data_IF_966769387369
#
_entry.id   IF_966769387369
#
_cell.length_a   1.000
_cell.length_b   1.000
_cell.length_c   1.000
_cell.angle_alpha   90.00
_cell.angle_beta   90.00
_cell.angle_gamma   90.00
#
_symmetry.space_group_name_H-M   'P 1'
#
loop_
_entity.id
_entity.type
_entity.pdbx_description
1 polymer ?
#
# COMPACT_ATOMS: atom_id res chain seq x y z
N UNK A 1 9.24 10.82 -28.33
CA UNK A 1 10.10 10.06 -27.21
C UNK A 1 9.59 9.75 -25.99
N UNK A 2 9.43 8.76 -25.94
CA UNK A 2 8.30 8.21 -24.59
C UNK A 2 8.88 8.45 -23.19
N UNK A 3 8.78 9.00 -22.31
CA UNK A 3 9.04 9.15 -21.15
C UNK A 3 10.15 7.89 -20.33
N UNK A 4 11.35 8.64 -19.70
CA UNK A 4 11.84 7.64 -19.46
C UNK A 4 11.71 7.68 -17.85
N UNK A 5 12.40 6.01 -17.76
CA UNK A 5 12.42 6.34 -15.95
C UNK A 5 13.88 6.92 -15.34
N UNK A 6 13.65 7.53 -14.28
CA UNK A 6 15.25 7.84 -13.08
C UNK A 6 14.73 7.01 -12.49
N UNK A 7 15.81 6.58 -11.79
CA UNK A 7 15.95 5.48 -10.27
C UNK A 7 17.66 5.79 -10.12
N UNK A 8 17.32 6.69 -8.58
CA UNK A 8 18.50 6.76 -7.92
C UNK A 8 18.05 6.10 -6.68
N UNK A 9 19.47 5.67 -6.00
CA UNK A 9 18.97 5.13 -4.43
C UNK A 9 19.93 4.69 -3.27
N UNK A 10 20.12 5.18 -2.33
CA UNK A 10 20.59 5.28 -1.15
C UNK A 10 21.95 6.56 -1.23
N UNK A 11 21.82 7.02 -2.39
CA UNK A 11 23.48 7.71 -2.07
C UNK A 11 23.23 9.03 -2.60
N UNK A 12 24.04 10.36 -2.08
CA UNK A 12 23.92 11.68 -2.17
C UNK A 12 23.67 12.82 -3.58
N UNK A 13 22.26 13.15 -3.57
CA UNK A 13 22.14 13.67 -4.96
C UNK A 13 22.95 14.61 -4.77
N UNK A 14 23.64 15.02 -6.11
CA UNK A 14 24.48 15.87 -6.67
C UNK A 14 23.55 17.36 -7.14
N UNK A 15 24.14 18.51 -6.92
CA UNK A 15 23.66 19.88 -7.90
C UNK A 15 23.44 19.48 -9.45
N UNK A 16 24.05 18.58 -10.29
CA UNK A 16 23.95 18.52 -11.46
C UNK A 16 22.61 17.43 -11.27
N UNK A 17 22.81 16.09 -10.92
CA UNK A 17 21.37 15.13 -10.84
C UNK A 17 20.30 15.77 -10.73
N UNK A 18 20.00 17.19 -9.45
CA UNK A 18 19.21 17.57 -9.52
C UNK A 18 18.81 18.38 -10.52
N UNK A 19 19.44 18.96 -10.96
CA UNK A 19 19.35 19.99 -12.02
C UNK A 19 18.38 19.16 -13.46
N UNK A 20 19.28 18.20 -13.90
CA UNK A 20 18.86 16.99 -14.58
C UNK A 20 17.15 16.42 -14.12
N UNK A 21 17.29 15.77 -13.17
CA UNK A 21 15.52 15.52 -12.86
C UNK A 21 14.66 16.72 -12.88
N UNK A 22 15.11 17.91 -12.39
CA UNK A 22 14.34 18.92 -12.67
C UNK A 22 13.83 19.12 -13.76
N UNK A 23 14.99 19.15 -14.72
CA UNK A 23 14.90 19.21 -16.34
C UNK A 23 13.34 18.31 -16.92
N UNK A 24 13.89 17.01 -16.82
CA UNK A 24 13.46 15.84 -17.48
C UNK A 24 11.55 16.00 -16.99
N UNK A 25 11.85 16.52 -15.84
CA UNK A 25 9.78 16.44 -15.20
C UNK A 25 9.67 17.87 -16.09
N UNK A 26 10.32 19.11 -16.37
CA UNK A 26 9.72 19.91 -16.68
C UNK A 26 9.63 19.85 -18.35
N UNK A 27 10.05 19.15 -18.69
CA UNK A 27 10.45 18.67 -19.99
C UNK A 27 9.50 17.68 -20.64
N UNK A 28 8.23 17.00 -19.26
CA UNK A 28 7.75 16.09 -19.31
C UNK A 28 8.27 14.41 -20.04
N UNK A 29 9.84 14.46 -20.05
CA UNK A 29 10.24 12.99 -20.46
C UNK A 29 10.76 12.00 -19.21
N UNK A 30 9.64 12.43 -18.10
CA UNK A 30 10.35 11.67 -17.24
C UNK A 30 8.47 10.91 -17.34
N UNK A 31 8.58 9.68 -16.88
CA UNK A 31 7.11 8.50 -16.30
C UNK A 31 7.21 8.23 -15.03
N UNK A 32 8.45 7.72 -14.49
CA UNK A 32 8.70 7.63 -13.35
C UNK A 32 9.99 7.59 -12.46
N UNK A 33 9.60 8.34 -11.58
CA UNK A 33 11.13 9.03 -10.62
C UNK A 33 11.16 8.46 -9.40
N UNK A 34 12.25 7.48 -9.22
CA UNK A 34 12.77 7.18 -7.96
C UNK A 34 13.66 7.61 -7.14
N UNK A 35 14.00 8.04 -6.35
CA UNK A 35 15.07 8.75 -5.10
C UNK A 35 14.92 7.83 -3.90
N UNK A 36 14.59 6.60 -4.29
CA UNK A 36 14.59 5.88 -2.59
C UNK A 36 15.97 6.05 -1.71
N UNK A 37 15.83 6.41 -0.17
CA UNK A 37 16.68 6.24 0.35
C UNK A 37 18.33 7.38 -0.34
N UNK A 38 17.83 8.54 -0.89
CA UNK A 38 18.35 9.81 -1.31
C UNK A 38 18.43 10.88 -0.41
N UNK A 39 20.37 11.74 -0.16
CA UNK A 39 20.15 12.46 0.71
C UNK A 39 20.52 13.57 -0.35
N UNK A 40 19.19 14.57 0.20
CA UNK A 40 19.70 15.54 -0.56
C UNK A 40 19.08 16.98 0.77
N UNK A 41 19.51 18.21 0.26
CA UNK A 41 18.50 19.31 0.97
C UNK A 41 17.43 19.90 0.79
N UNK A 42 17.32 20.58 1.88
CA UNK A 42 15.70 20.77 1.81
C UNK A 42 15.28 21.94 0.75
N UNK A 43 16.19 22.45 -0.06
CA UNK A 43 16.79 23.16 -0.98
C UNK A 43 16.57 22.84 -2.20
N UNK A 44 17.07 21.39 -2.37
CA UNK A 44 17.05 20.62 -3.82
C UNK A 44 16.00 20.10 -3.68
N UNK A 45 15.22 19.51 -2.52
CA UNK A 45 14.03 18.75 -2.57
C UNK A 45 12.84 19.84 -2.78
N UNK A 46 12.95 20.88 -2.77
CA UNK A 46 12.27 21.54 -2.83
C UNK A 46 12.35 22.36 -3.99
N UNK A 47 13.42 21.89 -4.85
CA UNK A 47 13.68 22.09 -6.25
C UNK A 47 12.86 21.25 -6.98
N UNK A 48 12.67 19.86 -6.46
CA UNK A 48 12.37 18.68 -7.22
C UNK A 48 10.73 18.76 -6.95
N UNK A 49 9.93 19.44 -6.05
CA UNK A 49 8.91 19.53 -5.77
C UNK A 49 8.38 20.32 -6.74
N UNK A 50 8.68 21.33 -6.78
CA UNK A 50 8.62 23.11 -7.75
C UNK A 50 8.63 22.23 -9.43
N UNK A 51 8.95 21.01 -9.61
CA UNK A 51 9.37 20.53 -11.10
C UNK A 51 7.74 19.63 -11.27
N UNK A 52 8.06 18.65 -9.71
CA UNK A 52 6.75 17.85 -10.14
C UNK A 52 5.49 18.52 -9.67
N UNK A 53 5.52 19.56 -9.16
CA UNK A 53 3.80 20.46 -9.54
C UNK A 53 3.19 20.82 -11.01
N UNK A 54 4.16 20.43 -11.83
CA UNK A 54 3.86 21.41 -13.26
C UNK A 54 4.16 19.57 -13.78
N UNK A 55 4.63 18.54 -13.75
CA UNK A 55 5.02 17.97 -14.49
C UNK A 55 3.48 17.05 -14.69
N UNK A 56 3.29 16.59 -16.27
CA UNK A 56 2.20 15.88 -16.62
C UNK A 56 2.57 14.16 -17.21
N UNK A 57 3.43 14.17 -17.40
CA UNK A 57 3.93 12.61 -17.59
C UNK A 57 4.69 11.83 -16.31
N UNK A 58 4.61 11.98 -15.40
CA UNK A 58 5.34 11.17 -14.10
C UNK A 58 3.53 10.62 -13.82
N UNK A 59 4.18 9.67 -14.10
CA UNK A 59 2.57 8.27 -13.39
C UNK A 59 3.04 7.90 -11.94
N UNK A 60 4.54 7.41 -11.70
CA UNK A 60 5.04 6.98 -10.37
C UNK A 60 6.07 7.93 -9.96
N UNK A 61 6.30 7.79 -8.39
CA UNK A 61 6.96 8.76 -7.61
C UNK A 61 7.28 7.80 -6.33
N UNK A 62 8.24 7.42 -6.42
CA UNK A 62 8.98 7.03 -5.14
C UNK A 62 10.43 7.86 -4.44
N UNK A 63 9.33 7.69 -3.11
CA UNK A 63 10.28 8.31 -2.33
C UNK A 63 10.28 7.94 -0.98
N UNK A 64 10.53 6.43 -0.98
CA UNK A 64 10.72 5.53 0.18
C UNK A 64 12.37 5.66 0.92
N UNK A 65 12.07 5.45 2.30
CA UNK A 65 12.92 5.19 3.24
C UNK A 65 13.83 6.84 3.42
N UNK A 66 13.01 7.85 3.78
CA UNK A 66 13.71 8.98 4.76
C UNK A 66 13.85 10.18 3.71
N UNK A 67 13.43 10.22 2.16
CA UNK A 67 13.61 10.96 1.57
C UNK A 67 12.73 12.41 2.26
N UNK A 68 11.26 11.87 2.62
CA UNK A 68 10.62 12.71 2.94
C UNK A 68 10.38 12.85 4.78
N UNK A 69 11.41 13.33 5.20
CA UNK A 69 12.08 12.78 6.57
C UNK A 69 11.88 14.23 7.50
N UNK A 70 11.12 15.42 7.12
CA UNK A 70 10.76 16.29 7.94
C UNK A 70 9.63 17.49 7.62
N UNK A 71 9.08 18.03 8.80
CA UNK A 71 7.69 18.81 8.35
C UNK A 71 8.24 19.58 7.12
N UNK A 72 9.28 20.13 7.17
CA UNK A 72 9.54 21.14 5.77
C UNK A 72 9.09 20.29 4.43
N UNK A 73 9.59 19.31 4.45
CA UNK A 73 9.55 18.43 2.91
C UNK A 73 8.01 17.82 3.08
N UNK A 74 7.56 17.47 4.09
CA UNK A 74 5.73 16.99 3.99
C UNK A 74 5.29 18.24 2.93
N UNK A 75 5.37 19.37 3.63
CA UNK A 75 4.43 20.67 3.46
C UNK A 75 5.02 20.75 1.67
N UNK A 76 6.59 20.74 1.37
CA UNK A 76 6.69 20.59 -0.24
C UNK A 76 5.72 19.88 -0.76
N UNK A 77 5.80 18.42 -0.43
CA UNK A 77 5.25 17.64 -1.28
C UNK A 77 4.02 17.92 -1.60
N UNK A 78 3.11 17.94 0.01
CA UNK A 78 1.81 18.30 -0.27
C UNK A 78 1.16 20.06 -1.40
N UNK A 79 2.48 20.57 -1.12
CA UNK A 79 1.94 21.72 -2.12
C UNK A 79 2.14 21.04 -3.91
N UNK A 80 2.99 20.42 -3.84
CA UNK A 80 3.58 19.79 -5.03
C UNK A 80 2.16 19.05 -6.14
N UNK A 81 1.79 18.19 -4.93
CA UNK A 81 0.74 16.75 -5.05
C UNK A 81 -0.80 18.06 -5.07
N UNK A 82 -0.65 18.97 -4.92
CA UNK A 82 -2.08 20.14 -4.92
C UNK A 82 -2.20 20.66 -6.50
N UNK A 83 -1.15 20.92 -6.81
CA UNK A 83 -1.09 21.15 -8.39
C UNK A 83 -0.72 20.07 -9.42
N UNK A 84 -0.12 19.23 -8.91
CA UNK A 84 0.50 18.07 -9.64
C UNK A 84 -1.16 16.96 -9.82
N UNK A 85 -1.20 16.56 -11.19
CA UNK A 85 -2.56 15.61 -12.14
C UNK A 85 -2.19 14.42 -12.68
N UNK A 86 -0.64 14.28 -12.51
CA UNK A 86 -0.63 13.05 -13.60
C UNK A 86 -0.16 11.56 -12.48
N UNK A 87 0.05 11.65 -10.96
CA UNK A 87 0.81 11.02 -10.01
C UNK A 87 -0.06 10.09 -10.06
N UNK A 88 -0.33 8.52 -10.40
CA UNK A 88 -0.85 7.78 -10.10
C UNK A 88 -0.12 6.51 -8.64
N UNK A 89 0.65 6.45 -9.03
CA UNK A 89 1.67 6.11 -7.21
C UNK A 89 2.34 6.55 -6.57
N UNK A 90 2.30 6.82 -5.62
CA UNK A 90 2.98 7.61 -4.34
C UNK A 90 3.83 6.75 -3.50
N UNK A 91 5.07 6.32 -3.25
CA UNK A 91 5.49 5.43 -2.41
C UNK A 91 6.02 6.61 -1.31
N UNK A 92 6.27 6.61 -0.36
CA UNK A 92 6.53 6.86 0.96
C UNK A 92 6.95 6.26 2.08
N UNK A 93 7.15 5.21 1.94
CA UNK A 93 8.19 4.19 2.85
C UNK A 93 8.76 3.95 3.84
N UNK A 94 8.69 4.57 5.25
CA UNK A 94 9.50 4.29 5.76
C UNK A 94 10.37 5.78 5.94
N UNK A 95 9.12 7.08 5.42
CA UNK A 95 9.28 8.26 5.95
C UNK A 95 8.28 8.60 7.42
N UNK A 96 8.78 9.22 8.24
CA UNK A 96 8.14 9.38 9.58
C UNK A 96 7.53 10.19 9.38
N UNK A 97 6.09 10.07 8.94
CA UNK A 97 5.23 11.09 8.65
C UNK A 97 4.62 11.74 10.00
N UNK A 98 4.20 10.37 10.71
CA UNK A 98 3.65 10.70 11.28
C UNK A 98 1.94 11.30 11.73
N UNK A 99 0.93 11.09 12.39
CA UNK A 99 -0.33 11.71 11.86
C UNK A 99 -0.34 13.03 11.63
N UNK A 100 0.44 13.85 12.30
CA UNK A 100 0.80 15.00 12.37
C UNK A 100 1.47 15.22 10.60
N UNK A 101 2.21 14.68 9.76
CA UNK A 101 2.49 14.65 8.64
C UNK A 101 1.93 14.32 7.75
N UNK A 102 0.92 13.31 7.95
CA UNK A 102 -0.03 12.69 7.01
C UNK A 102 -1.51 14.01 7.31
N UNK A 103 -1.21 14.58 7.78
CA UNK A 103 -3.10 15.16 7.96
C UNK A 103 -2.24 17.08 7.32
N UNK A 104 -0.88 17.02 6.88
CA UNK A 104 -0.38 18.05 5.87
C UNK A 104 -0.63 17.51 4.81
N UNK A 105 -0.37 16.29 4.36
CA UNK A 105 -0.37 15.45 2.98
C UNK A 105 -1.93 15.52 2.27
N UNK A 106 -2.60 14.99 3.17
CA UNK A 106 -3.85 14.24 3.41
C UNK A 106 -5.33 15.33 2.38
N UNK A 107 -4.94 16.39 2.23
CA UNK A 107 -6.03 17.54 1.11
C UNK A 107 -5.44 17.70 0.17
N UNK A 108 -4.06 16.94 -0.44
CA UNK A 108 -3.62 17.18 -1.58
C UNK A 108 -4.16 15.80 -1.80
N UNK A 109 -4.00 14.71 -1.33
CA UNK A 109 -4.10 13.25 -1.86
C UNK A 109 -5.96 13.09 -1.68
N UNK A 110 -6.48 13.57 -0.94
CA UNK A 110 -8.02 13.28 -0.82
C UNK A 110 -8.74 13.83 -2.19
N UNK A 111 -7.64 15.09 -2.84
CA UNK A 111 -8.25 15.94 -4.11
C UNK A 111 -7.49 15.51 -5.37
N UNK A 112 -6.90 14.54 -4.90
CA UNK A 112 -5.55 14.28 -6.42
C UNK A 112 -6.44 13.32 -7.64
N UNK A 113 -6.83 13.89 -8.48
CA UNK A 113 -7.86 13.20 -9.77
C UNK A 113 -7.13 11.70 -10.25
N UNK A 114 -6.16 11.23 -10.30
CA UNK A 114 -5.47 10.02 -10.56
C UNK A 114 -4.85 8.91 -9.45
N UNK A 115 -4.50 9.66 -8.53
CA UNK A 115 -3.94 8.87 -7.53
C UNK A 115 -5.00 7.30 -7.33
N UNK A 116 -4.12 6.43 -7.20
CA UNK A 116 -4.46 5.12 -7.63
C UNK A 116 -3.74 4.07 -6.48
N UNK A 117 -2.29 3.86 -6.09
CA UNK A 117 -1.69 3.38 -5.13
C UNK A 117 -1.21 4.13 -4.55
N UNK A 118 -1.28 3.94 -3.22
CA UNK A 118 -0.55 4.98 -1.88
C UNK A 118 0.59 3.82 -1.13
N UNK A 119 1.26 4.19 -1.03
CA UNK A 119 2.08 2.86 0.16
C UNK A 119 2.86 4.20 1.33
N UNK A 120 2.29 3.84 2.49
CA UNK A 120 2.69 4.49 3.84
C UNK A 120 2.79 3.56 4.95
N UNK A 121 3.84 2.31 4.14
CA UNK A 121 4.28 1.68 5.12
C UNK A 121 5.55 1.86 6.18
N UNK A 122 5.50 1.57 7.36
CA UNK A 122 6.56 2.13 8.18
C UNK A 122 6.94 3.49 8.24
N UNK A 123 5.48 4.54 9.01
CA UNK A 123 5.36 6.04 8.37
C UNK A 123 5.08 6.73 9.94
N UNK A 124 4.92 5.43 11.12
CA UNK A 124 4.92 5.74 12.38
C UNK A 124 3.26 6.40 12.74
N UNK A 125 2.45 5.98 11.65
CA UNK A 125 1.36 6.53 12.16
C UNK A 125 0.34 5.57 12.90
N UNK A 126 -0.62 6.60 13.68
CA UNK A 126 -1.62 6.20 14.89
C UNK A 126 -3.23 6.41 13.94
N UNK A 127 -3.81 5.98 15.34
CA UNK A 127 -5.30 6.58 14.99
C UNK A 127 -5.98 7.51 13.88
N UNK A 128 -5.55 8.57 14.07
CA UNK A 128 -5.62 9.62 13.30
C UNK A 128 -5.43 9.81 11.97
N UNK A 129 -4.51 9.10 11.77
CA UNK A 129 -3.47 8.91 10.38
C UNK A 129 -5.19 7.72 9.79
N UNK A 130 -5.44 6.60 10.49
CA UNK A 130 -6.28 6.14 9.72
C UNK A 130 -7.65 6.92 9.62
N UNK A 131 -8.46 7.86 10.51
CA UNK A 131 -8.99 8.14 10.17
C UNK A 131 -9.38 9.49 8.80
N UNK A 132 -8.07 10.24 8.62
CA UNK A 132 -7.65 10.41 7.16
C UNK A 132 -7.68 9.80 6.34
N UNK A 133 -7.33 8.41 6.19
CA UNK A 133 -7.06 6.91 4.79
C UNK A 133 -8.71 6.40 4.80
N UNK A 134 -9.15 6.68 5.49
CA UNK A 134 -10.62 6.29 5.80
C UNK A 134 -11.07 7.32 4.71
N UNK A 135 -11.06 8.40 4.40
CA UNK A 135 -11.37 9.81 3.84
C UNK A 135 -11.45 9.47 2.23
N UNK A 136 -10.09 8.63 2.24
CA UNK A 136 -9.18 8.21 0.78
C UNK A 136 -10.32 7.24 -0.02
N UNK A 137 -11.04 6.08 0.83
CA UNK A 137 -11.70 4.97 0.82
C UNK A 137 -13.31 5.48 0.39
N UNK A 138 -13.54 5.94 -0.89
CA UNK A 138 -15.07 6.65 -0.96
C UNK A 138 -15.66 5.30 -0.84
N UNK A 139 -17.39 5.07 -0.37
CA UNK A 139 -18.27 3.94 -0.49
C UNK A 139 -18.81 4.18 -2.00
N UNK A 140 -19.09 5.09 -2.58
CA UNK A 140 -19.51 4.96 -4.10
C UNK A 140 -18.27 5.63 -5.30
N UNK A 141 -18.65 5.18 -6.35
CA UNK A 141 -17.08 5.69 -7.33
C UNK A 141 -17.07 6.94 -7.58
N UNK A 142 -17.75 7.62 -6.83
CA UNK A 142 -18.10 8.90 -6.97
C UNK A 142 -16.83 9.86 -7.28
N UNK A 143 -15.82 9.34 -6.57
CA UNK A 143 -14.13 10.19 -6.99
C UNK A 143 -13.17 9.04 -7.48
N UNK A 144 -12.47 9.50 -7.97
CA UNK A 144 -10.63 8.89 -7.90
C UNK A 144 -10.84 8.61 -6.35
N UNK A 145 -10.23 7.14 -6.31
CA UNK A 145 -9.74 6.78 -4.73
C UNK A 145 -8.96 5.59 -4.98
N UNK A 146 -7.97 5.03 -3.81
CA UNK A 146 -7.11 3.76 -3.88
C UNK A 146 -7.92 2.26 -4.44
N UNK A 147 -7.40 1.92 -5.40
CA UNK A 147 -7.22 0.85 -5.60
C UNK A 147 -6.15 -0.09 -4.75
N UNK A 148 -4.88 0.13 -4.07
CA UNK A 148 -3.71 -0.12 -3.58
C UNK A 148 -3.19 0.96 -2.85
N UNK A 149 -3.40 0.19 -1.76
CA UNK A 149 -2.79 1.19 0.02
C UNK A 149 -2.14 0.22 1.01
N UNK A 150 -1.00 0.20 0.83
CA UNK A 150 0.06 -0.02 1.75
C UNK A 150 0.13 0.61 3.37
N UNK A 151 0.00 -0.13 4.38
CA UNK A 151 0.44 0.52 5.91
C UNK A 151 1.05 -0.55 6.35
N UNK A 152 1.66 -0.98 6.47
CA UNK A 152 2.94 -2.01 6.64
C UNK A 152 3.49 -1.53 7.67
N UNK A 153 3.84 -2.47 8.81
CA UNK A 153 4.65 -2.05 10.20
C UNK A 153 4.46 -0.32 10.42
N UNK A 154 2.63 -0.08 11.02
CA UNK A 154 2.66 0.82 11.38
C UNK A 154 1.80 0.68 13.03
N UNK A 155 2.68 0.25 14.22
CA UNK A 155 3.02 -0.43 15.26
C UNK A 155 2.05 0.78 16.15
N UNK A 156 1.70 1.83 15.91
CA UNK A 156 1.16 3.20 16.80
C UNK A 156 -0.15 2.86 16.68
N UNK A 157 -1.06 2.05 15.52
CA UNK A 157 -2.60 1.87 15.03
C UNK A 157 -2.82 0.99 16.20
N UNK A 158 -3.81 1.69 17.01
CA UNK A 158 -4.40 0.54 18.30
C UNK A 158 -5.58 -0.19 17.42
N UNK A 159 -5.99 -1.50 17.68
CA UNK A 159 -7.18 -1.99 17.29
C UNK A 159 -8.10 -1.01 16.87
N UNK A 160 -8.82 -0.12 17.46
CA UNK A 160 -9.61 1.00 17.25
C UNK A 160 -9.54 1.61 15.75
N UNK A 161 -8.18 2.08 15.48
CA UNK A 161 -7.71 2.25 14.10
C UNK A 161 -8.26 1.52 13.11
N UNK A 162 -7.72 0.06 13.78
CA UNK A 162 -7.92 -1.03 12.56
C UNK A 162 -9.41 -1.42 12.62
N UNK A 163 -10.69 -1.56 13.40
CA UNK A 163 -11.61 -1.42 13.19
C UNK A 163 -12.44 -0.18 12.46
N UNK A 164 -11.89 0.92 12.37
CA UNK A 164 -12.08 1.98 11.95
C UNK A 164 -11.76 1.65 9.93
N UNK A 165 -10.45 1.34 9.73
CA UNK A 165 -10.50 0.85 8.18
C UNK A 165 -11.36 -0.41 8.05
N UNK A 166 -10.88 -1.59 8.83
CA UNK A 166 -11.98 -2.69 8.38
C UNK A 166 -13.36 -1.76 7.73
N UNK A 167 -13.80 -1.14 8.22
CA UNK A 167 -15.49 -0.75 7.80
C UNK A 167 -14.94 0.51 6.77
N UNK A 168 -13.95 1.00 6.51
CA UNK A 168 -14.08 1.61 5.39
C UNK A 168 -13.72 1.25 4.20
N UNK A 169 -13.00 -0.25 4.59
CA UNK A 169 -12.44 -0.76 3.36
C UNK A 169 -14.16 -1.85 2.71
N UNK A 170 -14.83 -2.50 4.22
CA UNK A 170 -15.68 -2.98 3.68
C UNK A 170 -17.20 -2.38 3.04
N UNK A 171 -16.74 -0.84 2.89
CA UNK A 171 -17.58 -0.08 1.88
C UNK A 171 -17.13 0.33 1.09
N UNK A 172 -15.64 0.07 0.78
CA UNK A 172 -15.38 0.63 -0.39
C UNK A 172 -15.16 0.15 -1.53
N UNK A 173 -15.72 1.17 -2.63
CA UNK A 173 -15.91 0.65 -4.08
C UNK A 173 -14.78 0.35 -5.29
N UNK A 174 -13.40 0.51 -4.32
CA UNK A 174 -12.43 0.82 -5.41
C UNK A 174 -11.50 -0.09 -4.71
N UNK A 175 -10.82 -0.39 -3.33
CA UNK A 175 -9.58 -0.96 -2.71
C UNK A 175 -9.65 -2.47 -3.26
N UNK A 176 -8.48 -3.07 -4.11
CA UNK A 176 -8.40 -4.08 -4.34
C UNK A 176 -6.87 -4.76 -3.51
N UNK A 177 -6.13 -4.03 -3.49
CA UNK A 177 -4.88 -4.30 -2.76
C UNK A 177 -4.66 -3.57 -1.29
N UNK A 178 -4.64 -4.87 -0.68
CA UNK A 178 -4.89 -4.01 1.29
C UNK A 178 -3.62 -4.98 1.48
N UNK A 179 -2.07 -4.06 1.96
CA UNK A 179 -1.36 -4.59 2.67
C UNK A 179 -1.16 -3.96 3.98
N UNK A 180 -1.07 -4.44 4.81
CA UNK A 180 -1.32 -4.34 6.49
C UNK A 180 -0.30 -5.35 7.42
N UNK A 181 1.14 -5.83 6.27
CA UNK A 181 1.61 -6.88 6.86
C UNK A 181 2.75 -6.37 8.19
N UNK A 182 3.14 -6.83 8.77
CA UNK A 182 4.29 -6.81 10.00
C UNK A 182 3.60 -5.65 11.03
N UNK A 183 2.10 -5.69 11.56
CA UNK A 183 1.45 -4.69 12.23
C UNK A 183 0.96 -5.68 13.70
N UNK A 184 0.52 -5.36 14.72
CA UNK A 184 0.53 -5.64 15.89
C UNK A 184 -1.57 -6.08 15.57
N UNK A 185 -1.81 -6.92 14.42
CA UNK A 185 -3.16 -6.60 14.83
C UNK A 185 -3.93 -7.65 15.97
N UNK A 186 -3.46 -9.19 15.92
CA UNK A 186 -3.93 -9.97 16.25
C UNK A 186 -5.55 -10.36 16.27
N UNK A 187 -5.78 -11.87 16.63
CA UNK A 187 -6.75 -12.31 16.38
C UNK A 187 -8.35 -11.62 16.65
N UNK A 188 -8.46 -10.68 17.07
CA UNK A 188 -9.99 -9.95 17.12
C UNK A 188 -9.99 -8.90 16.00
N UNK A 189 -8.76 -7.95 15.68
CA UNK A 189 -8.44 -7.24 14.67
C UNK A 189 -9.06 -8.24 13.30
N UNK A 190 -8.09 -9.17 13.06
CA UNK A 190 -8.43 -10.47 11.92
C UNK A 190 -9.84 -10.68 11.86
N UNK A 191 -10.40 -11.03 12.91
CA UNK A 191 -11.74 -11.07 13.01
C UNK A 191 -12.91 -9.83 12.22
N UNK A 192 -12.26 -8.46 12.98
CA UNK A 192 -13.46 -7.50 11.83
C UNK A 192 -12.80 -7.58 10.71
N UNK A 193 -11.61 -7.92 10.09
CA UNK A 193 -11.53 -7.69 8.49
C UNK A 193 -12.04 -8.87 8.01
N UNK A 194 -12.15 -10.20 8.32
CA UNK A 194 -13.09 -10.93 8.02
C UNK A 194 -14.18 -10.74 7.23
N UNK A 195 -14.98 -10.15 8.50
CA UNK A 195 -16.32 -9.53 8.09
C UNK A 195 -15.99 -8.38 7.19
N UNK A 196 -15.06 -7.86 7.27
CA UNK A 196 -15.29 -6.56 6.31
C UNK A 196 -14.78 -7.28 4.59
N UNK A 197 -13.77 -8.16 4.86
CA UNK A 197 -13.45 -8.83 3.21
C UNK A 197 -15.11 -9.48 2.52
N UNK A 198 -15.32 -10.54 3.47
CA UNK A 198 -16.69 -10.86 3.01
C UNK A 198 -17.75 -9.78 2.63
N UNK A 199 -17.71 -8.49 3.38
CA UNK A 199 -18.68 -7.44 2.90
C UNK A 199 -18.18 -6.55 1.33
N UNK A 200 -16.82 -6.49 1.16
CA UNK A 200 -16.42 -5.95 0.06
C UNK A 200 -16.29 -6.71 -1.31
N UNK A 201 -16.71 -5.70 -2.24
CA UNK A 201 -16.69 -6.72 -3.80
C UNK A 201 -15.64 -6.25 -4.74
N UNK A 202 -14.54 -6.11 -3.87
CA UNK A 202 -13.26 -5.33 -4.72
C UNK A 202 -12.25 -6.03 -3.98
N UNK A 203 -12.04 -5.98 -3.13
CA UNK A 203 -11.40 -6.32 -2.63
C UNK A 203 -10.04 -7.84 -2.80
N UNK A 204 -8.96 -7.87 -3.81
CA UNK A 204 -8.80 -9.20 -4.27
C UNK A 204 -7.55 -9.69 -3.54
N UNK A 205 -6.22 -8.68 -2.76
CA UNK A 205 -5.23 -9.30 -2.20
C UNK A 205 -5.45 -8.47 -0.92
N UNK A 206 -5.17 -9.54 0.52
CA UNK A 206 -5.30 -8.99 1.87
C UNK A 206 -3.69 -9.24 2.04
N UNK A 207 -2.74 -8.97 2.57
CA UNK A 207 -1.37 -9.26 3.19
C UNK A 207 -1.63 -9.09 4.69
N UNK A 208 -1.75 -10.30 5.44
CA UNK A 208 -1.37 -10.29 7.00
C UNK A 208 -0.38 -10.78 7.26
N UNK A 209 1.19 -10.93 7.09
CA UNK A 209 2.35 -11.71 7.41
C UNK A 209 2.56 -11.00 8.63
N UNK A 210 3.38 -11.70 9.47
CA UNK A 210 3.81 -11.14 10.63
C UNK A 210 2.55 -10.35 11.23
N UNK A 211 1.44 -10.30 11.78
CA UNK A 211 0.30 -9.93 12.27
C UNK A 211 -0.44 -10.11 13.58
N UNK A 212 0.37 -11.34 14.21
CA UNK A 212 0.20 -12.01 15.25
C UNK A 212 -0.99 -12.56 15.04
N UNK A 213 -1.21 -13.07 14.06
CA UNK A 213 -2.30 -14.10 14.15
C UNK A 213 -2.02 -15.65 14.58
N UNK A 214 -3.65 -16.44 14.88
CA UNK A 214 -3.13 -17.51 15.63
C UNK A 214 -4.37 -18.52 14.52
N UNK A 215 -4.16 -19.76 14.88
CA UNK A 215 -5.47 -20.57 14.40
C UNK A 215 -6.62 -20.33 14.55
N UNK A 216 -7.26 -19.28 15.39
CA UNK A 216 -8.16 -19.02 15.87
C UNK A 216 -9.07 -17.91 14.69
N UNK A 217 -8.17 -16.68 14.53
CA UNK A 217 -7.99 -16.17 13.17
C UNK A 217 -7.90 -16.15 12.31
N UNK A 218 -7.31 -17.31 11.89
CA UNK A 218 -7.40 -18.51 10.59
C UNK A 218 -8.35 -19.37 10.14
N UNK A 219 -9.22 -19.62 11.38
CA UNK A 219 -10.31 -20.61 11.34
C UNK A 219 -11.60 -19.70 10.49
N UNK A 220 -11.42 -18.40 11.22
CA UNK A 220 -12.51 -17.38 10.77
C UNK A 220 -12.42 -17.07 9.89
N UNK A 221 -11.33 -17.16 9.11
CA UNK A 221 -11.00 -16.55 7.93
C UNK A 221 -11.60 -17.58 6.38
N UNK A 222 -11.01 -19.04 6.96
CA UNK A 222 -11.95 -20.09 6.48
C UNK A 222 -12.87 -20.17 6.29
N UNK A 223 -13.77 -20.14 7.35
CA UNK A 223 -15.08 -19.92 7.38
C UNK A 223 -15.32 -18.83 6.45
N UNK A 224 -14.81 -17.86 6.59
CA UNK A 224 -15.25 -16.82 5.89
C UNK A 224 -15.13 -16.76 4.33
N UNK A 225 -14.15 -17.43 3.45
CA UNK A 225 -14.29 -17.88 2.26
C UNK A 225 -15.20 -19.10 2.05
N UNK A 226 -15.36 -19.82 2.86
CA UNK A 226 -16.53 -21.62 2.29
C UNK A 226 -17.48 -20.97 2.44
N UNK A 227 -18.19 -19.96 3.38
CA UNK A 227 -19.37 -19.20 3.88
C UNK A 227 -19.73 -18.23 3.07
N UNK A 228 -19.18 -17.29 2.40
CA UNK A 228 -19.35 -15.92 1.55
C UNK A 228 -18.82 -15.70 0.39
N UNK A 229 -19.54 -15.19 -0.74
CA UNK A 229 -19.17 -14.84 -2.26
C UNK A 229 -17.90 -13.86 -1.41
N UNK A 230 -16.61 -14.06 -1.60
CA UNK A 230 -15.43 -12.85 -2.07
C UNK A 230 -15.10 -12.69 -3.11
N UNK A 231 -14.65 -11.51 -3.51
CA UNK A 231 -13.84 -10.91 -4.04
C UNK A 231 -12.37 -11.14 -4.39
N UNK A 232 -11.99 -12.16 -3.16
CA UNK A 232 -10.30 -12.42 -2.75
C UNK A 232 -10.00 -13.54 -3.34
N UNK A 233 -8.61 -13.40 -3.95
CA UNK A 233 -8.23 -14.17 -4.52
C UNK A 233 -6.47 -14.06 -4.25
N UNK A 234 -6.24 -13.99 -3.17
CA UNK A 234 -4.89 -13.99 -2.19
C UNK A 234 -5.07 -13.03 -1.23
N UNK A 235 -4.81 -14.43 -0.34
CA UNK A 235 -4.60 -13.98 1.61
C UNK A 235 -3.56 -14.42 1.77
N UNK A 236 -2.35 -13.30 2.37
CA UNK A 236 -0.74 -13.87 2.71
C UNK A 236 -1.56 -14.29 4.26
N UNK A 237 -0.52 -15.21 4.90
CA UNK A 237 -0.49 -15.26 5.82
C UNK A 237 0.73 -15.42 6.82
N UNK A 238 1.72 -15.77 6.13
CA UNK A 238 3.24 -16.13 6.71
C UNK A 238 3.55 -15.50 7.40
N UNK A 239 4.20 -15.94 8.34
CA UNK A 239 5.04 -15.50 9.26
C UNK A 239 3.77 -15.15 10.76
N UNK A 240 2.56 -15.69 11.10
CA UNK A 240 2.10 -15.91 11.86
C UNK A 240 1.98 -17.12 12.58
N UNK A 241 1.16 -17.15 13.85
CA UNK A 241 1.13 -18.35 14.65
C UNK A 241 0.35 -19.51 14.19
N UNK A 242 -0.46 -19.68 12.62
CA UNK A 242 -0.69 -20.64 11.61
C UNK A 242 -0.38 -21.82 11.53
N UNK A 243 -1.22 -22.74 11.43
CA UNK A 243 -0.59 -23.96 11.11
C UNK A 243 -0.50 -24.25 9.30
N UNK A 244 0.52 -24.84 9.21
CA UNK A 244 0.53 -25.45 7.35
C UNK A 244 -0.34 -25.60 6.54
N UNK A 245 -1.50 -26.63 7.37
CA UNK A 245 -2.71 -26.87 6.83
C UNK A 245 -3.44 -26.34 7.07
N UNK A 246 -3.90 -25.02 7.75
CA UNK A 246 -4.76 -24.14 7.56
C UNK A 246 -4.91 -23.17 6.51
N UNK A 247 -3.42 -22.95 6.76
CA UNK A 247 -2.74 -21.97 5.71
C UNK A 247 -3.42 -22.24 4.01
N UNK A 248 -3.09 -23.81 3.87
CA UNK A 248 -2.95 -24.46 2.60
C UNK A 248 -4.64 -24.49 2.30
N UNK A 249 -5.31 -25.02 3.19
CA UNK A 249 -6.50 -24.91 2.90
C UNK A 249 -7.79 -23.75 2.66
N UNK A 250 -6.96 -22.58 3.46
CA UNK A 250 -7.21 -21.58 3.07
C UNK A 250 -7.00 -20.91 1.30
N UNK A 251 -5.65 -21.08 1.23
CA UNK A 251 -5.14 -21.19 -0.50
C UNK A 251 -5.92 -21.57 -1.18
N UNK A 252 -6.09 -23.07 -1.33
CA UNK A 252 -6.61 -24.13 -1.95
C UNK A 252 -8.46 -23.48 -2.52
N UNK A 253 -9.18 -23.21 -1.77
CA UNK A 253 -10.22 -22.51 -1.47
C UNK A 253 -10.36 -21.57 -2.50
N UNK A 254 -9.38 -19.96 -2.46
CA UNK A 254 -8.99 -19.32 -2.97
C UNK A 254 -8.45 -19.26 -4.54
N UNK A 255 -8.02 -20.16 -4.78
CA UNK A 255 -7.40 -20.73 -6.22
C UNK A 255 -8.56 -21.36 -6.88
N UNK A 256 -9.33 -22.43 -6.13
CA UNK A 256 -10.66 -22.61 -7.13
C UNK A 256 -11.50 -21.96 -7.59
N UNK A 257 -11.69 -20.48 -6.90
CA UNK A 257 -12.69 -19.53 -7.56
C UNK A 257 -11.84 -19.24 -8.61
N UNK A 258 -10.58 -18.95 -9.43
CA UNK A 258 -10.04 -18.48 -10.20
C UNK A 258 -10.70 -19.14 -11.60
N UNK A 259 -10.61 -20.47 -11.14
CA UNK A 259 -10.94 -21.20 -12.73
C UNK A 259 -12.19 -21.68 -13.05
N UNK A 260 -13.25 -21.70 -11.96
CA UNK A 260 -14.50 -21.40 -12.56
C UNK A 260 -14.53 -19.89 -13.22
N UNK A 261 -14.39 -18.81 -13.13
CA UNK A 261 -14.39 -17.69 -13.90
C UNK A 261 -14.34 -17.67 -15.32
N UNK A 262 -12.41 -18.80 -15.39
CA UNK A 262 -12.75 -19.30 -16.68
C UNK A 262 -13.23 -19.97 -17.97
N UNK A 263 -13.45 -21.35 -17.05
CA UNK A 263 -14.19 -21.90 -18.04
C UNK A 263 -15.60 -21.74 -18.34
N UNK A 264 -16.61 -20.85 -16.99
CA UNK A 264 -17.68 -20.05 -17.76
C UNK A 264 -17.66 -19.08 -18.64
N UNK A 265 -16.31 -18.47 -19.23
CA UNK A 265 -15.85 -17.53 -20.14
C UNK A 265 -15.48 -18.51 -21.41
N UNK A 266 -15.79 -19.82 -21.39
CA UNK A 266 -15.42 -20.49 -22.41
C UNK A 266 -16.52 -21.25 -23.30
N UNK A 267 -17.65 -21.21 -22.24
CA UNK A 267 -18.47 -22.35 -22.95
C UNK A 267 -20.09 -21.23 -23.52
N UNK A 268 -20.42 -20.76 -24.36
CA UNK A 268 -21.39 -19.30 -25.08
C UNK A 268 -21.98 -20.00 -26.42
N UNK A 269 -22.77 -20.81 -26.47
CA UNK A 269 -23.19 -21.21 -27.44
C UNK A 269 -23.59 -20.10 -28.77
N UNK A 270 -23.14 -20.36 -29.83
CA UNK A 270 -23.69 -19.91 -31.03
C UNK A 270 -25.27 -19.68 -31.28
N UNK A 271 -25.67 -18.60 -30.93
CA UNK A 271 -26.79 -18.21 -31.91
C UNK A 271 -27.14 -16.26 -31.18
N UNK A 272 -26.72 -15.70 -32.19
CA UNK A 272 -28.19 -14.73 -32.59
C UNK A 272 -28.25 -13.71 -31.50
N UNK A 273 -27.91 -12.58 -31.42
CA UNK A 273 -28.03 -11.38 -31.39
C UNK A 273 -26.90 -10.09 -31.77
N UNK A 274 -27.28 -9.46 -33.21
CA UNK A 274 -26.95 -8.65 -33.79
C UNK A 274 -27.78 -7.21 -33.02
N UNK A 275 -26.67 -6.06 -32.18
CA UNK A 275 -26.93 -4.88 -32.59
C UNK A 275 -26.49 -3.59 -31.34
N UNK A 276 -25.22 -3.58 -31.39
CA UNK A 276 -24.75 -2.35 -31.10
C UNK A 276 -23.88 -2.22 -30.06
N UNK A 277 -22.69 -1.61 -29.50
CA UNK A 277 -21.94 -0.88 -29.11
C UNK A 277 -20.82 -1.70 -29.15
N UNK A 278 -19.27 -1.61 -29.48
CA UNK A 278 -18.15 -1.33 -28.95
C UNK A 278 -17.69 -1.37 -27.71
N UNK A 279 -17.02 -2.18 -26.97
CA UNK A 279 -16.10 -1.40 -26.28
C UNK A 279 -14.60 -1.75 -26.90
N UNK A 280 -13.41 -1.30 -26.23
CA UNK A 280 -12.20 -1.10 -26.87
C UNK A 280 -11.44 -2.34 -25.89
N UNK A 281 -10.38 -3.19 -26.41
CA UNK A 281 -9.93 -4.28 -26.30
C UNK A 281 -8.81 -3.73 -25.19
N UNK A 282 -8.58 -4.23 -23.83
CA UNK A 282 -7.76 -4.67 -22.89
C UNK A 282 -6.67 -5.70 -22.86
N UNK A 283 -5.73 -5.77 -23.50
CA UNK A 283 -5.10 -7.07 -23.16
C UNK A 283 -4.40 -7.20 -21.88
N UNK A 284 -5.09 -8.14 -21.14
CA UNK A 284 -4.45 -9.31 -20.05
C UNK A 284 -2.92 -9.92 -20.12
N UNK A 285 -1.89 -9.42 -19.61
CA UNK A 285 -0.95 -9.95 -19.22
C UNK A 285 -1.13 -11.37 -18.48
N UNK A 286 -0.96 -12.09 -18.66
CA UNK A 286 -0.91 -13.38 -17.45
C UNK A 286 0.06 -13.31 -16.49
N UNK A 287 0.45 -12.98 -15.28
CA UNK A 287 1.75 -12.95 -14.31
C UNK A 287 1.34 -14.06 -13.40
N UNK A 288 1.98 -15.01 -13.32
CA UNK A 288 1.88 -16.01 -12.51
C UNK A 288 2.83 -16.14 -11.22
N UNK A 289 2.41 -15.51 -10.01
CA UNK A 289 2.88 -15.66 -9.17
C UNK A 289 2.85 -16.98 -8.27
N UNK A 290 4.35 -17.95 -8.77
CA UNK A 290 4.41 -18.98 -7.75
C UNK A 290 4.33 -18.61 -6.29
N UNK A 291 4.04 -19.31 -5.33
CA UNK A 291 4.50 -19.47 -4.13
C UNK A 291 5.40 -19.86 -3.75
N UNK A 292 6.60 -18.87 -2.74
CA UNK A 292 7.77 -19.34 -2.43
C UNK A 292 8.11 -20.64 -1.50
N UNK A 293 7.47 -22.04 -1.51
CA UNK A 293 8.04 -22.54 -0.49
C UNK A 293 9.36 -22.68 -0.30
N UNK A 294 10.09 -23.03 1.18
CA UNK A 294 11.33 -23.35 1.80
C UNK A 294 12.33 -22.30 2.33
N UNK A 295 12.32 -22.83 3.89
CA UNK A 295 12.86 -21.16 4.41
C UNK A 295 14.57 -21.54 4.31
N UNK A 296 15.27 -20.46 4.58
CA UNK A 296 16.56 -20.17 5.18
C UNK A 296 16.90 -18.75 4.70
N UNK A 297 17.08 -17.41 5.53
CA UNK A 297 17.73 -16.93 5.53
C UNK A 297 17.84 -15.80 7.14
N UNK A 298 18.74 -15.65 7.67
CA UNK A 298 19.13 -15.12 9.20
C UNK A 298 18.38 -13.71 9.02
N UNK A 299 17.69 -13.64 10.23
CA UNK A 299 17.22 -12.34 11.09
C UNK A 299 18.33 -11.88 11.53
N UNK A 300 18.70 -10.96 10.83
CA UNK A 300 19.54 -10.07 12.18
C UNK A 300 19.04 -8.50 12.96
N UNK A 301 18.46 -9.34 14.29
CA UNK A 301 17.85 -7.98 15.18
C UNK A 301 19.02 -7.63 15.32
N UNK A 302 19.43 -5.87 15.06
CA UNK A 302 20.36 -5.24 15.90
C UNK A 302 19.41 -4.61 16.87
N UNK A 303 19.38 -5.06 18.42
CA UNK A 303 19.08 -4.59 19.69
C UNK A 303 19.77 -3.46 19.57
N UNK A 304 19.41 -2.34 20.29
CA UNK A 304 20.22 -1.38 20.87
C UNK A 304 19.50 -1.41 22.32
N UNK A 305 20.29 -1.99 23.07
CA UNK A 305 19.74 -1.96 24.55
C UNK A 305 19.79 -0.63 25.12
N UNK A 306 18.13 -0.13 25.81
CA UNK A 306 18.18 0.53 27.10
C UNK A 306 18.19 -0.60 28.20
N UNK A 307 18.30 -0.06 29.42
CA UNK A 307 18.46 -0.90 30.25
C UNK A 307 19.89 -0.98 31.23
N UNK A 308 20.29 0.06 32.20
CA UNK A 308 20.11 -0.27 33.88
C UNK A 308 21.28 -1.26 34.21
N UNK A 309 22.33 -1.07 34.76
CA UNK A 309 22.65 -1.50 36.12
C UNK A 309 23.17 -0.81 37.02
N UNK A 310 23.59 -0.03 37.86
CA UNK A 310 24.81 0.26 38.87
C UNK A 310 23.70 0.70 40.01
N UNK A 311 24.17 -0.36 40.48
CA UNK A 311 23.48 -0.69 42.02
C UNK A 311 25.18 -1.13 43.17
N UNK A 312 25.15 -1.37 44.09
CA UNK A 312 26.31 -1.30 45.20
C UNK A 312 27.00 -0.33 44.83
N UNK A 313 27.67 0.43 46.06
CA UNK A 313 28.04 0.06 47.81
C UNK A 313 28.29 0.90 48.46
N UNK A 314 27.50 1.03 49.75
CA UNK A 314 27.49 0.60 50.88
C UNK A 314 28.82 2.05 51.49
N UNK A 315 28.36 2.53 52.58
CA UNK A 315 28.99 2.69 53.86
C UNK A 315 30.23 4.26 53.57
N UNK A 316 29.38 5.82 53.84
CA UNK A 316 29.88 6.82 54.74
C UNK A 316 29.07 7.48 54.39
#
# INVERSE_FOLDING_TARGET
MLPSSIQISGEPLSGAEVRDICRGLRDNAVRLLSLRGCRLCDRDFGRICRALAGATSLAQLNLNLGVVSSPSRIKQLAEALRTNRSIQSLFLHGSPLTDAGLALLNPALALHPALVALDLGDCMLGDEAINLICGLLPPDGAKSGLKELTLSANPGITPKGWSRLAIAVAHSSQVRVLNLDYNPLGDHVAGMLAVAVASSRTLEVLDLEGTGLTNQSAQTLLDMVENYPTALRSLVLAENSISPELQQQICDLLSEGEEEEEVAGGAGDTQEWERGREPAAHQRGSSSWMCPSDPSSQMVLMTSGLGDSLLAETEM
#
